data_IF_008225689716
#
_entry.id   IF_008225689716
#
_cell.length_a   1.000
_cell.length_b   1.000
_cell.length_c   1.000
_cell.angle_alpha   90.00
_cell.angle_beta   90.00
_cell.angle_gamma   90.00
#
_symmetry.space_group_name_H-M   'P 1'
#
loop_
_entity.id
_entity.type
_entity.pdbx_description
1 polymer ?
#
# COMPACT_ATOMS: atom_id res chain seq x y z
N UNK A 1 -2.13 -12.98 -21.93
CA UNK A 1 -1.49 -12.40 -20.23
C UNK A 1 -0.64 -12.22 -20.09
N UNK A 2 0.51 -11.21 -20.09
CA UNK A 2 1.60 -11.65 -19.75
C UNK A 2 2.57 -12.34 -18.57
N UNK A 3 3.32 -12.75 -19.02
CA UNK A 3 4.11 -13.43 -17.72
C UNK A 3 4.79 -12.30 -16.93
N UNK A 4 5.15 -12.05 -15.93
CA UNK A 4 5.69 -11.10 -15.17
C UNK A 4 7.27 -11.74 -14.22
N UNK A 5 6.42 -13.07 -13.73
CA UNK A 5 7.56 -13.70 -12.63
C UNK A 5 7.24 -15.28 -13.11
N UNK A 6 7.97 -16.35 -12.85
CA UNK A 6 7.85 -17.78 -12.22
C UNK A 6 8.78 -17.78 -10.87
N UNK A 7 7.69 -19.33 -10.40
CA UNK A 7 8.61 -19.90 -9.62
C UNK A 7 8.81 -20.78 -10.19
N UNK A 8 10.54 -21.08 -9.79
CA UNK A 8 11.28 -22.35 -10.07
C UNK A 8 12.06 -22.78 -9.29
N UNK A 9 11.67 -24.68 -9.01
CA UNK A 9 11.89 -25.16 -7.99
C UNK A 9 12.40 -26.92 -8.98
N UNK A 10 14.08 -26.60 -8.43
CA UNK A 10 15.07 -27.61 -9.19
C UNK A 10 14.98 -27.74 -10.37
N UNK A 11 14.90 -26.90 -11.04
CA UNK A 11 15.01 -26.51 -12.57
C UNK A 11 13.21 -26.80 -13.31
N UNK A 12 12.67 -26.99 -12.50
CA UNK A 12 11.15 -26.99 -12.91
C UNK A 12 10.22 -25.40 -12.70
N UNK A 13 9.84 -24.91 -14.01
CA UNK A 13 8.93 -23.76 -13.81
C UNK A 13 7.63 -24.27 -12.86
N UNK A 14 7.17 -24.49 -11.79
CA UNK A 14 6.35 -24.81 -10.86
C UNK A 14 4.88 -23.74 -11.08
N UNK A 15 4.94 -22.75 -11.19
CA UNK A 15 4.18 -21.50 -11.20
C UNK A 15 4.41 -20.49 -12.20
N UNK A 16 3.15 -19.83 -12.96
CA UNK A 16 3.64 -18.31 -13.13
C UNK A 16 2.67 -17.53 -12.94
N UNK A 17 3.33 -16.41 -12.40
CA UNK A 17 2.35 -15.07 -12.01
C UNK A 17 2.58 -14.08 -13.23
N UNK A 18 1.04 -14.36 -13.97
CA UNK A 18 0.58 -13.53 -15.25
C UNK A 18 0.09 -12.04 -14.70
N UNK A 19 0.60 -11.01 -15.00
CA UNK A 19 -0.44 -10.24 -14.93
C UNK A 19 0.03 -8.22 -15.72
N UNK A 20 -0.08 -7.18 -15.22
CA UNK A 20 -0.35 -6.21 -15.79
C UNK A 20 0.74 -5.31 -14.87
N UNK A 21 2.01 -4.87 -15.64
CA UNK A 21 2.91 -3.92 -14.94
C UNK A 21 3.21 -2.58 -15.71
N UNK A 22 3.24 -1.73 -15.16
CA UNK A 22 3.70 -0.35 -15.56
C UNK A 22 5.08 0.52 -14.91
N UNK A 23 6.01 0.84 -15.93
CA UNK A 23 6.81 1.38 -15.21
C UNK A 23 7.30 3.03 -16.21
N UNK A 24 7.19 3.97 -15.22
CA UNK A 24 7.35 5.37 -15.39
C UNK A 24 9.13 5.88 -15.34
N UNK A 25 9.25 6.20 -16.70
CA UNK A 25 10.42 7.29 -16.27
C UNK A 25 10.43 8.56 -15.56
N UNK A 26 11.63 9.43 -14.85
CA UNK A 26 11.14 10.23 -14.30
C UNK A 26 10.96 11.35 -14.22
N UNK A 27 11.02 11.42 -15.93
CA UNK A 27 9.58 12.76 -16.28
C UNK A 27 8.20 12.35 -16.41
N UNK A 28 7.38 11.31 -16.39
CA UNK A 28 6.28 10.68 -15.99
C UNK A 28 5.96 10.06 -17.18
N UNK A 29 6.71 9.92 -18.24
CA UNK A 29 6.38 9.08 -19.76
C UNK A 29 6.69 7.53 -19.17
N UNK A 30 6.11 7.12 -19.93
CA UNK A 30 6.05 5.45 -20.05
C UNK A 30 7.17 4.75 -20.56
N UNK A 31 7.76 4.23 -19.60
CA UNK A 31 9.18 3.78 -19.89
C UNK A 31 8.96 1.90 -20.27
N UNK A 32 8.15 1.25 -19.02
CA UNK A 32 7.63 -0.06 -19.79
C UNK A 32 6.49 -0.27 -19.28
N UNK A 33 5.62 -1.31 -20.46
CA UNK A 33 4.10 -1.14 -20.64
C UNK A 33 3.42 -2.82 -20.84
N UNK A 34 3.49 -3.64 -19.96
CA UNK A 34 3.02 -5.05 -20.24
C UNK A 34 1.27 -5.30 -19.54
N UNK A 35 1.09 -6.25 -20.53
CA UNK A 35 -0.35 -6.80 -19.99
C UNK A 35 -1.53 -5.59 -20.25
N UNK A 36 -2.40 -6.09 -19.96
CA UNK A 36 -3.66 -5.03 -20.05
C UNK A 36 -4.05 -4.19 -19.49
N UNK A 37 -3.13 -2.46 -19.78
CA UNK A 37 -3.29 -1.43 -19.06
C UNK A 37 -4.30 -0.62 -19.32
N UNK A 38 -5.10 -0.81 -20.19
CA UNK A 38 -6.39 -0.23 -20.13
C UNK A 38 -7.28 -1.03 -19.19
N UNK A 39 -7.63 -2.39 -18.50
CA UNK A 39 -8.78 -2.98 -17.81
C UNK A 39 -8.53 -1.72 -16.30
N UNK A 40 -9.68 -1.86 -15.81
CA UNK A 40 -9.52 -1.32 -14.90
C UNK A 40 -9.56 -2.82 -13.34
N UNK A 41 -8.58 -1.56 -12.26
CA UNK A 41 -8.10 -2.84 -11.15
C UNK A 41 -8.57 -2.00 -9.80
N UNK A 42 -9.26 -3.01 -9.09
CA UNK A 42 -9.03 -2.45 -7.74
C UNK A 42 -8.08 -2.17 -7.03
N UNK A 43 -7.32 -0.92 -6.58
CA UNK A 43 -6.26 -1.27 -5.58
C UNK A 43 -5.75 -1.47 -4.74
N UNK A 44 -6.90 -2.11 -3.59
CA UNK A 44 -6.68 -2.10 -2.79
C UNK A 44 -6.03 -1.46 -1.34
N UNK A 45 -5.50 -1.56 -0.86
CA UNK A 45 -4.49 -1.15 -0.23
C UNK A 45 -3.66 -0.15 0.08
N UNK A 46 -3.23 -0.53 -1.45
CA UNK A 46 -2.43 0.79 -2.21
C UNK A 46 -2.93 1.91 -2.31
N UNK A 47 -3.83 2.41 -2.21
CA UNK A 47 -4.05 3.66 -2.54
C UNK A 47 -4.34 4.37 -0.76
N UNK A 48 -4.26 3.60 0.14
CA UNK A 48 -4.27 4.27 1.46
C UNK A 48 -3.59 5.82 1.94
N UNK A 49 -2.33 5.69 0.89
CA UNK A 49 -1.56 7.26 1.05
C UNK A 49 -2.59 8.25 0.91
N UNK A 50 -3.42 7.83 -0.22
CA UNK A 50 -4.47 8.99 -1.00
C UNK A 50 -5.54 9.05 -0.27
N UNK A 51 -5.83 8.14 1.19
CA UNK A 51 -6.90 8.12 1.55
C UNK A 51 -6.34 9.17 3.05
N UNK A 52 -5.25 9.22 3.68
CA UNK A 52 -4.67 9.82 4.67
C UNK A 52 -4.75 11.46 3.94
N UNK A 53 -3.96 11.64 2.56
CA UNK A 53 -4.04 12.83 2.13
C UNK A 53 -5.18 13.31 1.82
N UNK A 54 -6.41 12.77 1.57
CA UNK A 54 -7.61 13.20 1.36
C UNK A 54 -8.30 13.81 2.97
N UNK A 55 -7.92 12.84 3.90
CA UNK A 55 -8.36 13.48 5.15
C UNK A 55 -7.15 14.77 5.76
N UNK A 56 -6.16 14.97 5.33
CA UNK A 56 -5.09 16.07 5.55
C UNK A 56 -6.11 17.23 5.12
N UNK A 57 -5.87 17.33 4.01
CA UNK A 57 -6.64 18.07 2.93
C UNK A 57 -7.70 18.31 3.16
N UNK A 58 -8.75 17.85 4.07
CA UNK A 58 -10.04 17.95 4.83
C UNK A 58 -9.55 18.81 6.21
N UNK A 59 -8.20 19.20 6.51
CA UNK A 59 -7.52 19.73 7.53
C UNK A 59 -7.48 18.78 8.68
N UNK A 60 -7.18 17.56 8.37
CA UNK A 60 -6.64 16.88 9.84
C UNK A 60 -5.27 16.84 10.05
N UNK A 61 -4.52 17.24 10.89
CA UNK A 61 -3.29 17.17 10.92
C UNK A 61 -3.48 16.11 12.86
N UNK A 62 -2.59 15.19 12.20
CA UNK A 62 -1.88 14.13 13.26
C UNK A 62 -0.62 13.98 13.30
N UNK A 63 0.32 13.82 14.44
CA UNK A 63 1.81 13.38 14.81
C UNK A 63 1.96 12.52 13.37
N UNK A 64 3.44 12.76 13.27
CA UNK A 64 4.57 11.86 12.20
C UNK A 64 3.82 10.52 12.26
N UNK A 65 3.79 9.46 13.62
CA UNK A 65 3.37 8.49 13.38
C UNK A 65 2.04 7.69 13.28
N UNK A 66 1.23 9.13 13.34
CA UNK A 66 -0.29 9.22 12.97
C UNK A 66 -1.07 9.16 11.96
N UNK A 67 0.03 10.27 10.63
CA UNK A 67 -0.10 10.14 10.06
C UNK A 67 0.25 9.05 9.01
N UNK A 68 1.75 8.68 9.20
CA UNK A 68 2.30 7.20 8.67
C UNK A 68 1.08 6.26 9.01
N UNK A 69 0.53 5.58 10.24
CA UNK A 69 -0.15 5.13 10.61
C UNK A 69 -1.74 4.98 9.26
N UNK A 70 -2.00 6.19 9.46
CA UNK A 70 -3.09 6.39 8.64
C UNK A 70 -3.18 6.10 6.92
N UNK A 71 -1.53 6.35 6.53
CA UNK A 71 -1.70 5.53 5.05
C UNK A 71 -1.37 4.34 5.56
N UNK A 72 -0.84 3.39 6.25
CA UNK A 72 -0.13 1.92 6.45
C UNK A 72 -1.42 0.95 6.72
N UNK A 73 -0.83 -0.31 6.17
CA UNK A 73 -1.70 -0.75 6.60
C UNK A 73 -1.03 -2.32 8.10
N UNK A 74 -1.15 -1.38 9.29
CA UNK A 74 0.11 -1.72 10.29
C UNK A 74 -0.54 -3.29 10.79
N UNK A 75 0.00 -3.98 11.29
CA UNK A 75 0.42 -5.26 12.02
C UNK A 75 -0.52 -5.67 12.82
N UNK A 76 -0.81 -4.35 13.42
CA UNK A 76 -1.68 -4.43 14.60
C UNK A 76 -0.91 -4.50 16.19
N UNK A 77 0.23 -4.36 16.08
CA UNK A 77 1.22 -4.30 17.29
C UNK A 77 0.26 -3.26 18.05
N UNK A 78 0.95 -3.06 19.52
CA UNK A 78 0.50 -2.51 20.52
C UNK A 78 0.72 -1.10 20.54
N UNK A 79 1.98 -0.95 19.90
CA UNK A 79 1.96 0.58 19.75
C UNK A 79 1.02 1.16 18.24
N UNK A 80 0.87 0.12 17.66
CA UNK A 80 -0.33 0.63 16.66
C UNK A 80 -1.83 0.81 17.17
N UNK A 81 -1.90 0.20 18.55
CA UNK A 81 -3.17 0.09 18.97
C UNK A 81 -3.26 1.37 19.63
N UNK A 82 -1.76 1.92 20.30
CA UNK A 82 -1.93 2.82 21.47
C UNK A 82 -2.00 4.37 20.62
N UNK A 83 -1.57 4.63 19.17
CA UNK A 83 -1.54 5.70 18.07
C UNK A 83 -3.28 5.28 17.54
N UNK A 84 -3.66 4.41 17.40
CA UNK A 84 -5.18 4.66 16.64
C UNK A 84 -5.94 4.84 17.88
N UNK A 85 -6.11 4.55 18.94
CA UNK A 85 -6.68 4.72 20.42
C UNK A 85 -6.56 6.52 20.38
N UNK A 86 -4.86 7.20 20.76
CA UNK A 86 -4.83 8.66 20.72
C UNK A 86 -5.67 9.00 19.49
N UNK A 87 -5.71 8.63 18.17
CA UNK A 87 -6.20 9.73 17.63
C UNK A 87 -7.74 9.31 17.83
N UNK A 88 -8.60 8.71 18.36
CA UNK A 88 -9.95 8.66 18.20
C UNK A 88 -10.15 9.46 19.46
N UNK A 89 -9.18 9.40 20.60
CA UNK A 89 -9.40 10.34 21.81
C UNK A 89 -9.64 11.61 21.88
N UNK A 90 -8.39 12.51 20.75
CA UNK A 90 -8.09 13.13 20.06
C UNK A 90 -9.14 14.03 19.71
N UNK A 91 -9.93 13.43 19.00
CA UNK A 91 -11.66 13.52 18.30
C UNK A 91 -12.76 13.75 19.22
N UNK A 92 -12.36 12.84 20.46
CA UNK A 92 -13.47 12.49 21.19
C UNK A 92 -14.27 10.96 21.17
N UNK A 93 -13.91 10.33 20.53
CA UNK A 93 -14.34 9.25 19.82
C UNK A 93 -13.45 8.09 20.74
N UNK A 94 -14.26 6.46 20.84
CA UNK A 94 -13.43 5.16 21.04
C UNK A 94 -13.56 4.35 20.15
N UNK A 95 -12.93 3.09 20.61
CA UNK A 95 -12.59 1.87 19.54
C UNK A 95 -14.12 1.81 19.35
N UNK A 96 -15.80 1.94 19.53
CA UNK A 96 -16.90 1.60 19.52
C UNK A 96 -17.23 2.20 18.14
N UNK A 97 -16.58 3.38 18.04
CA UNK A 97 -16.96 4.16 16.44
C UNK A 97 -16.41 4.03 15.50
N UNK A 98 -15.42 2.54 15.78
CA UNK A 98 -14.59 1.88 14.53
C UNK A 98 -15.78 1.13 13.92
N UNK A 99 -15.91 1.01 12.55
CA UNK A 99 -16.48 0.28 11.66
C UNK A 99 -15.88 -0.95 10.78
N UNK A 100 -14.83 -0.87 10.95
CA UNK A 100 -13.89 -1.50 9.94
C UNK A 100 -14.31 -3.42 11.12
N UNK A 101 -14.15 -4.06 10.45
CA UNK A 101 -14.35 -5.54 10.87
C UNK A 101 -13.45 -6.04 12.03
N UNK A 102 -13.65 -6.70 13.38
CA UNK A 102 -12.87 -7.23 14.09
C UNK A 102 -12.16 -8.06 13.60
N UNK A 103 -10.91 -8.20 13.52
CA UNK A 103 -10.12 -9.28 13.05
C UNK A 103 -8.60 -9.31 14.07
N UNK A 104 -7.89 -10.23 13.92
CA UNK A 104 -6.90 -10.37 14.32
C UNK A 104 -5.60 -9.65 14.07
N UNK A 105 -4.43 -9.61 14.80
CA UNK A 105 -3.42 -8.95 14.59
C UNK A 105 -2.57 -9.38 13.55
N UNK A 106 -1.76 -9.01 12.44
CA UNK A 106 -0.84 -9.73 11.12
C UNK A 106 0.40 -9.83 12.29
N UNK A 107 0.92 -9.71 12.93
CA UNK A 107 2.30 -9.87 13.80
C UNK A 107 1.50 -10.71 14.68
N UNK A 108 2.51 -12.26 14.34
CA UNK A 108 2.40 -13.25 14.78
C UNK A 108 2.53 -13.58 16.28
N UNK A 109 3.62 -12.38 17.13
CA UNK A 109 4.31 -12.43 18.32
C UNK A 109 2.82 -12.39 19.05
N UNK A 110 2.27 -10.95 18.53
CA UNK A 110 1.50 -10.24 19.47
C UNK A 110 -0.14 -11.30 19.21
N UNK A 111 -0.49 -11.79 18.01
CA UNK A 111 -1.56 -12.84 18.03
C UNK A 111 -1.32 -13.74 18.78
N UNK A 112 -0.29 -14.41 18.93
CA UNK A 112 -0.23 -15.85 20.33
C UNK A 112 -0.02 -15.41 21.70
N UNK A 113 0.32 -13.45 21.62
CA UNK A 113 0.57 -13.53 22.83
C UNK A 113 -1.01 -13.22 23.45
N UNK A 114 -1.99 -12.86 22.36
CA UNK A 114 -3.79 -12.11 22.74
C UNK A 114 -4.13 -13.63 23.00
N UNK A 115 -4.26 -14.84 22.24
CA UNK A 115 -4.52 -15.95 21.72
C UNK A 115 -4.54 -16.76 23.19
N UNK A 116 -2.79 -16.60 23.79
CA UNK A 116 -2.45 -17.26 25.18
C UNK A 116 -3.38 -16.46 26.80
N UNK A 117 -3.51 -15.36 26.41
CA UNK A 117 -4.28 -14.24 27.31
C UNK A 117 -6.32 -14.42 26.96
N UNK A 118 -6.70 -15.77 26.35
CA UNK A 118 -7.53 -15.46 26.36
C UNK A 118 -8.69 -14.12 25.49
N UNK A 119 -7.74 -13.71 25.07
CA UNK A 119 -7.84 -12.46 24.42
C UNK A 119 -8.91 -13.11 22.72
N UNK A 120 -9.42 -12.09 22.03
CA UNK A 120 -10.51 -12.07 20.59
C UNK A 120 -9.55 -11.27 19.74
N UNK A 121 -10.27 -11.40 18.63
CA UNK A 121 -10.12 -10.51 17.37
C UNK A 121 -10.84 -9.07 17.82
N UNK A 122 -9.91 -8.14 17.86
CA UNK A 122 -10.80 -6.72 17.65
C UNK A 122 -10.27 -5.43 16.64
N UNK A 123 -11.59 -4.46 16.48
CA UNK A 123 -11.43 -3.46 15.37
C UNK A 123 -10.42 -2.37 15.48
N UNK A 124 -9.87 -2.28 16.97
CA UNK A 124 -8.91 -1.47 17.11
C UNK A 124 -7.27 -2.41 16.73
N UNK A 125 -7.45 -3.52 16.29
CA UNK A 125 -6.00 -4.11 15.96
C UNK A 125 -6.02 -4.21 14.52
N UNK A 126 -7.09 -4.39 13.96
CA UNK A 126 -7.49 -4.92 11.94
C UNK A 126 -6.79 -3.73 11.48
N UNK A 127 -6.16 -4.38 10.40
CA UNK A 127 -4.65 -3.42 9.53
C UNK A 127 -5.39 -2.43 9.19
N UNK A 128 -6.41 -1.73 9.07
CA UNK A 128 -7.56 -0.57 8.97
C UNK A 128 -7.67 0.30 9.79
N UNK A 129 -7.55 -0.11 11.19
CA UNK A 129 -8.03 0.82 12.03
C UNK A 129 -7.02 2.37 12.06
N UNK A 130 -6.08 2.15 11.81
CA UNK A 130 -5.64 3.87 11.67
C UNK A 130 -5.92 4.38 10.62
N UNK A 131 -6.33 4.19 9.35
CA UNK A 131 -6.93 5.26 8.38
C UNK A 131 -8.43 5.26 8.97
N UNK A 132 -9.36 4.39 9.57
CA UNK A 132 -10.54 4.60 10.28
C UNK A 132 -10.58 5.80 11.21
N UNK A 133 -9.49 5.41 12.51
CA UNK A 133 -9.41 6.49 12.89
C UNK A 133 -9.10 8.07 12.48
N UNK A 134 -8.39 7.87 11.59
CA UNK A 134 -8.22 9.61 10.71
C UNK A 134 -9.27 9.96 9.88
N UNK A 135 -9.89 8.47 9.45
CA UNK A 135 -11.50 8.88 8.60
C UNK A 135 -12.73 9.58 9.90
N UNK A 136 -12.42 9.14 10.74
CA UNK A 136 -13.44 9.62 11.92
C UNK A 136 -13.41 10.58 12.55
N UNK A 137 -11.38 10.83 12.80
CA UNK A 137 -11.41 12.35 13.39
C UNK A 137 -11.61 13.20 12.46
N UNK A 138 -11.21 13.37 11.00
CA UNK A 138 -11.80 14.42 10.04
C UNK A 138 -13.48 14.51 9.94
N UNK A 139 -14.10 13.44 10.02
CA UNK A 139 -15.39 13.78 9.98
C UNK A 139 -16.18 14.52 11.69
N UNK A 140 -15.43 14.66 12.44
CA UNK A 140 -15.58 15.40 13.82
C UNK A 140 -15.09 16.34 13.18
N UNK A 141 -13.71 17.04 13.21
CA UNK A 141 -12.74 17.87 12.80
C UNK A 141 -14.15 19.03 12.08
N UNK A 142 -14.58 18.30 10.86
CA UNK A 142 -15.21 18.56 9.69
C UNK A 142 -16.90 18.96 10.43
N UNK A 143 -17.34 18.54 11.63
CA UNK A 143 -18.71 18.78 11.71
C UNK A 143 -19.32 17.19 10.88
N UNK A 144 -18.87 16.53 10.27
CA UNK A 144 -19.71 15.47 9.50
C UNK A 144 -20.03 14.27 10.18
N UNK A 145 -20.83 13.70 9.97
CA UNK A 145 -21.44 12.22 10.34
C UNK A 145 -20.09 11.19 10.85
N UNK A 146 -20.15 10.44 11.83
CA UNK A 146 -19.44 9.51 12.45
C UNK A 146 -20.49 8.50 11.94
N UNK A 147 -21.42 8.57 11.87
CA UNK A 147 -22.13 7.40 11.61
C UNK A 147 -22.39 7.01 10.30
N UNK A 148 -21.89 7.69 9.40
CA UNK A 148 -21.69 7.07 7.78
C UNK A 148 -20.64 7.22 7.19
N UNK A 149 -19.52 7.53 7.73
CA UNK A 149 -18.51 7.71 7.42
C UNK A 149 -17.96 7.05 6.32
N UNK A 150 -18.46 5.02 6.33
CA UNK A 150 -18.19 4.57 5.08
C UNK A 150 -19.27 4.39 4.29
N UNK A 151 -20.18 5.35 4.05
CA UNK A 151 -21.02 5.79 2.94
C UNK A 151 -19.93 6.47 1.86
N UNK A 152 -20.04 5.68 0.07
CA UNK A 152 -19.56 6.35 -0.35
C UNK A 152 -19.97 8.04 -0.79
N UNK A 153 -20.79 8.31 -0.64
CA UNK A 153 -21.59 9.27 -0.72
C UNK A 153 -20.98 10.41 0.71
N UNK A 154 -20.51 10.03 1.61
CA UNK A 154 -19.88 11.20 2.71
C UNK A 154 -18.43 11.79 2.34
N UNK A 155 -18.39 13.12 2.92
CA UNK A 155 -17.35 14.08 2.22
C UNK A 155 -16.55 13.44 2.43
N UNK A 156 -15.77 13.02 3.35
CA UNK A 156 -14.07 12.45 3.50
C UNK A 156 -14.22 11.52 1.87
N UNK A 157 -14.81 10.77 1.71
CA UNK A 157 -14.87 9.65 0.46
C UNK A 157 -14.94 10.47 -0.65
N UNK A 158 -15.49 11.64 -0.74
CA UNK A 158 -15.39 12.58 -2.23
C UNK A 158 -14.11 13.48 -2.14
N UNK A 159 -13.73 14.22 -1.05
CA UNK A 159 -12.46 14.68 -1.05
C UNK A 159 -11.58 13.07 -1.18
N UNK A 160 -11.43 12.22 -0.74
CA UNK A 160 -10.63 11.12 -1.54
C UNK A 160 -10.45 10.69 -2.67
N UNK A 161 -11.71 10.95 -3.50
CA UNK A 161 -12.33 10.94 -4.89
C UNK A 161 -11.43 11.61 -5.49
N UNK A 162 -11.43 13.19 -5.48
CA UNK A 162 -11.64 13.62 -6.01
C UNK A 162 -9.63 14.39 -6.32
N UNK A 163 -9.14 13.62 -5.01
CA UNK A 163 -7.27 13.70 -5.53
C UNK A 163 -7.46 13.02 -5.80
N UNK A 164 -7.62 11.18 -5.97
CA UNK A 164 -7.10 10.31 -6.60
C UNK A 164 -7.58 10.48 -7.95
N UNK A 165 -8.36 11.01 -8.33
CA UNK A 165 -9.30 11.20 -10.09
C UNK A 165 -8.08 12.12 -10.55
N UNK A 166 -7.51 13.60 -9.73
CA UNK A 166 -6.50 14.00 -10.25
C UNK A 166 -5.19 13.94 -11.16
N UNK A 167 -5.01 12.57 -10.56
CA UNK A 167 -3.90 12.26 -10.85
C UNK A 167 -3.67 10.77 -11.77
N UNK A 168 -4.94 9.87 -11.36
CA UNK A 168 -4.91 8.67 -11.51
C UNK A 168 -5.93 8.14 -12.92
N UNK A 169 -6.44 9.25 -12.84
CA UNK A 169 -7.85 9.64 -14.35
C UNK A 169 -9.16 8.58 -13.74
N UNK A 170 -10.04 9.07 -14.44
CA UNK A 170 -11.71 8.70 -13.56
C UNK A 170 -11.63 7.33 -13.09
N UNK A 171 -12.61 7.75 -11.75
CA UNK A 171 -13.23 6.56 -11.05
C UNK A 171 -14.22 5.52 -12.10
N UNK A 172 -13.95 4.41 -12.84
CA UNK A 172 -15.23 3.17 -13.37
C UNK A 172 -16.06 2.60 -12.07
N UNK A 173 -15.77 2.67 -11.07
CA UNK A 173 -16.04 1.38 -10.00
C UNK A 173 -15.98 1.57 -8.97
N UNK A 174 -17.02 1.87 -8.14
CA UNK A 174 -16.79 2.06 -6.68
C UNK A 174 -17.51 0.72 -5.70
N UNK A 175 -16.08 -0.15 -5.19
CA UNK A 175 -16.55 -1.03 -4.99
C UNK A 175 -16.54 -1.05 -2.99
N UNK A 176 -16.83 -2.33 -2.30
CA UNK A 176 -16.87 -1.90 -1.12
C UNK A 176 -15.13 -2.69 -0.22
N UNK A 177 -14.24 -1.93 0.09
CA UNK A 177 -13.09 -2.64 0.43
C UNK A 177 -13.44 -4.13 1.70
N UNK A 178 -12.72 -5.43 2.18
CA UNK A 178 -12.84 -5.60 2.95
C UNK A 178 -13.06 -5.02 4.35
N UNK A 179 -12.36 -4.06 4.74
CA UNK A 179 -12.52 -2.98 6.10
C UNK A 179 -13.91 -2.35 5.87
N UNK A 180 -14.99 -2.41 5.05
CA UNK A 180 -15.73 -1.86 4.78
C UNK A 180 -15.80 -0.46 3.98
N UNK A 181 -14.76 0.18 3.74
CA UNK A 181 -14.68 1.50 3.18
C UNK A 181 -14.98 1.36 1.57
N UNK A 182 -15.40 2.37 0.50
CA UNK A 182 -15.47 2.39 -0.57
C UNK A 182 -14.32 2.34 -1.20
N UNK A 183 -13.72 1.46 -2.40
CA UNK A 183 -12.59 1.45 -3.00
C UNK A 183 -12.88 1.88 -4.40
N UNK A 184 -11.88 2.89 -4.66
CA UNK A 184 -11.92 3.43 -5.85
C UNK A 184 -11.05 3.17 -7.07
N UNK A 185 -11.97 2.02 -8.02
CA UNK A 185 -10.71 1.58 -9.25
C UNK A 185 -10.70 2.49 -9.90
N UNK A 186 -9.04 2.01 -10.46
CA UNK A 186 -8.47 2.93 -11.14
C UNK A 186 -7.47 1.64 -12.11
N UNK A 187 -6.32 2.31 -13.17
CA UNK A 187 -5.82 1.08 -13.85
C UNK A 187 -4.18 1.00 -13.55
N UNK A 188 -3.75 0.02 -14.05
CA UNK A 188 -2.28 0.28 -13.46
C UNK A 188 -1.51 1.18 -14.02
N UNK A 189 -1.75 2.02 -15.02
CA UNK A 189 -0.59 3.39 -15.52
C UNK A 189 -1.38 4.24 -14.16
N UNK A 190 -2.90 4.48 -14.28
CA UNK A 190 -3.29 5.28 -13.13
C UNK A 190 -2.81 5.26 -11.92
N UNK A 191 -2.42 3.98 -11.33
CA UNK A 191 -1.96 3.73 -9.90
C UNK A 191 -0.22 4.19 -10.00
N UNK A 192 0.57 3.88 -11.31
CA UNK A 192 1.91 4.48 -10.88
C UNK A 192 1.83 5.80 -10.98
N UNK A 193 0.64 6.40 -11.69
CA UNK A 193 1.03 7.93 -11.66
C UNK A 193 0.68 8.53 -10.33
N UNK A 194 0.06 7.96 -9.85
CA UNK A 194 -0.48 7.94 -8.13
C UNK A 194 0.87 7.70 -7.07
N UNK A 195 1.70 6.75 -7.83
CA UNK A 195 2.89 6.52 -6.72
C UNK A 195 3.46 7.57 -7.88
N UNK A 196 3.83 8.18 -8.47
CA UNK A 196 4.91 9.32 -8.52
C UNK A 196 4.30 10.23 -8.03
N UNK A 197 3.30 10.53 -8.39
CA UNK A 197 2.64 12.28 -7.86
C UNK A 197 3.13 12.35 -6.20
N UNK A 198 2.68 10.80 -5.50
CA UNK A 198 2.87 11.42 -4.25
C UNK A 198 4.46 11.05 -4.10
N UNK A 199 5.23 10.90 -3.72
CA UNK A 199 7.13 10.60 -3.98
C UNK A 199 7.17 11.61 -4.38
N UNK A 200 7.10 12.55 -5.54
CA UNK A 200 7.61 13.52 -5.81
C UNK A 200 6.92 15.00 -5.36
N UNK A 201 5.84 14.71 -4.53
CA UNK A 201 5.11 15.67 -3.81
C UNK A 201 5.66 17.29 -2.99
N UNK A 202 5.43 18.22 -3.23
CA UNK A 202 6.06 19.01 -1.81
C UNK A 202 5.59 18.78 -0.76
N UNK A 203 6.45 18.78 0.71
CA UNK A 203 6.64 18.50 1.89
C UNK A 203 5.01 19.92 2.10
N UNK A 204 4.61 21.09 1.83
CA UNK A 204 3.66 21.81 1.82
C UNK A 204 2.63 21.49 1.58
N UNK A 205 2.32 20.38 0.42
CA UNK A 205 0.96 19.56 0.25
C UNK A 205 0.36 18.78 1.06
N UNK A 206 -0.92 17.89 0.93
CA UNK A 206 -1.30 16.95 1.95
C UNK A 206 -0.21 15.71 1.33
N UNK A 207 -0.08 15.86 0.16
CA UNK A 207 0.48 14.30 -0.40
C UNK A 207 2.00 13.94 0.12
N UNK A 208 2.82 15.22 -0.08
CA UNK A 208 4.08 15.35 0.29
C UNK A 208 4.54 15.30 2.11
N UNK A 209 3.27 15.55 2.72
CA UNK A 209 3.56 15.30 4.13
C UNK A 209 3.04 13.93 4.49
N UNK A 210 2.33 13.24 3.64
CA UNK A 210 1.80 11.66 3.93
C UNK A 210 2.97 10.97 3.73
N UNK A 211 3.71 11.31 2.43
CA UNK A 211 4.80 10.62 1.58
C UNK A 211 5.93 11.08 2.60
N UNK A 212 6.30 12.22 2.97
CA UNK A 212 7.18 12.23 4.40
C UNK A 212 7.31 11.58 6.02
N UNK A 213 6.09 11.48 6.42
CA UNK A 213 5.49 10.46 7.35
C UNK A 213 5.72 9.13 6.89
N UNK A 214 5.33 8.87 5.97
CA UNK A 214 5.51 7.48 5.73
C UNK A 214 7.13 6.92 5.49
N UNK A 215 8.03 7.67 5.37
CA UNK A 215 9.37 7.64 4.88
C UNK A 215 10.04 7.62 6.53
N UNK A 216 9.45 8.74 7.49
CA UNK A 216 10.35 8.84 8.38
C UNK A 216 9.79 7.77 9.44
N UNK A 217 8.50 7.11 9.46
CA UNK A 217 7.72 6.06 9.84
C UNK A 217 7.06 4.95 9.28
N UNK A 218 8.01 4.19 8.56
CA UNK A 218 8.01 3.14 7.62
C UNK A 218 7.26 2.01 8.27
N UNK A 219 7.42 1.76 9.46
CA UNK A 219 6.79 0.74 10.74
C UNK A 219 5.21 1.11 10.67
N UNK A 220 4.70 1.92 10.81
CA UNK A 220 3.44 2.30 11.36
C UNK A 220 2.81 2.12 9.92
N UNK A 221 3.60 1.90 8.85
CA UNK A 221 2.63 1.65 7.26
C UNK A 221 2.61 0.28 7.00
N UNK A 222 3.24 -0.82 7.06
CA UNK A 222 3.51 -2.25 7.09
C UNK A 222 3.69 -2.78 8.27
N UNK A 223 4.13 -2.59 9.42
CA UNK A 223 5.19 -3.02 10.36
C UNK A 223 6.41 -3.09 10.59
N UNK A 224 6.92 -3.56 11.14
CA UNK A 224 8.36 -4.32 11.22
C UNK A 224 8.96 -5.48 10.51
N UNK A 225 10.10 -5.50 10.02
CA UNK A 225 10.16 -6.50 8.76
C UNK A 225 9.53 -6.41 7.62
N UNK A 226 8.28 -5.89 7.57
CA UNK A 226 7.41 -6.16 6.69
C UNK A 226 8.31 -5.21 4.81
N UNK A 227 7.94 -5.75 3.92
CA UNK A 227 8.69 -5.55 2.70
C UNK A 227 8.33 -4.45 2.38
N UNK A 228 7.26 -3.62 2.37
CA UNK A 228 7.04 -1.75 2.01
C UNK A 228 7.79 -1.25 2.95
N UNK A 229 8.19 -1.60 4.46
CA UNK A 229 8.60 -0.77 5.42
C UNK A 229 9.90 -0.78 5.20
N UNK A 230 11.17 -2.19 4.81
CA UNK A 230 12.04 -2.25 4.60
C UNK A 230 12.01 -1.52 3.31
N UNK A 231 11.53 -1.75 2.37
CA UNK A 231 11.34 -0.97 0.81
C UNK A 231 12.03 0.72 0.89
N UNK A 232 11.19 1.12 1.65
CA UNK A 232 11.26 2.44 1.93
C UNK A 232 12.48 2.91 2.87
N UNK A 233 12.86 2.15 3.68
CA UNK A 233 14.38 2.29 4.37
C UNK A 233 15.69 1.85 3.79
N UNK A 234 15.60 1.09 2.68
CA UNK A 234 16.56 0.52 1.91
C UNK A 234 16.78 1.08 0.51
N UNK A 235 15.63 1.60 0.22
CA UNK A 235 15.19 2.53 -1.26
C UNK A 235 14.93 4.74 -0.56
N UNK A 236 16.32 4.98 -0.22
CA UNK A 236 16.08 6.64 0.55
C UNK A 236 14.94 7.28 -0.20
N UNK A 237 14.32 7.96 0.10
CA UNK A 237 13.44 8.74 -0.51
C UNK A 237 11.96 8.27 -1.22
N UNK A 238 12.08 7.28 -1.29
CA UNK A 238 11.14 6.40 -2.00
C UNK A 238 9.81 6.29 -1.21
N UNK A 239 8.76 5.62 -1.89
CA UNK A 239 7.52 5.35 -0.94
C UNK A 239 7.26 3.61 -1.42
N UNK A 240 6.59 2.92 -0.97
CA UNK A 240 6.17 1.74 -1.68
C UNK A 240 5.03 1.59 -0.95
N UNK A 241 3.55 0.94 -1.07
CA UNK A 241 2.59 0.77 -0.85
C UNK A 241 1.96 -0.70 -1.52
N UNK A 242 2.08 -2.09 -1.04
CA UNK A 242 0.83 -2.99 -1.37
C UNK A 242 -0.05 -2.83 -1.10
N UNK A 243 -0.95 -3.79 -2.04
CA UNK A 243 -2.35 -3.42 -1.51
C UNK A 243 -2.80 -5.23 -1.98
N UNK A 244 -3.83 -5.93 -0.42
CA UNK A 244 -3.95 -7.48 -1.28
C UNK A 244 -4.25 -7.27 -2.85
N UNK A 245 -4.06 -8.89 -3.00
CA UNK A 245 -4.87 -9.60 -4.16
C UNK A 245 -3.79 -8.59 -5.34
N UNK A 246 -2.25 -9.13 -4.87
CA UNK A 246 -1.19 -8.85 -5.62
C UNK A 246 -1.07 -7.43 -6.84
N UNK A 247 -1.20 -6.34 -5.90
CA UNK A 247 -1.55 -5.08 -6.31
C UNK A 247 0.07 -4.29 -5.48
N UNK A 248 0.80 -3.59 -6.51
CA UNK A 248 1.65 -3.03 -5.44
C UNK A 248 1.78 -1.44 -6.31
N UNK A 249 2.40 0.02 -5.75
CA UNK A 249 2.80 0.73 -6.27
C UNK A 249 4.18 1.22 -5.51
N UNK A 250 4.82 1.63 -6.50
CA UNK A 250 6.49 2.40 -5.78
C UNK A 250 6.50 3.03 -6.52
N UNK A 251 7.67 4.12 -6.21
CA UNK A 251 8.11 5.91 -6.66
C UNK A 251 9.59 5.93 -5.69
N UNK A 252 10.46 6.31 -6.87
CA UNK A 252 11.49 6.65 -6.39
C UNK A 252 11.64 8.47 -5.74
N UNK A 253 12.39 9.29 -5.02
CA UNK A 253 12.27 10.64 -4.75
C UNK A 253 12.58 11.56 -6.70
N UNK A 254 13.21 10.64 -7.25
CA UNK A 254 13.64 11.27 -8.81
C UNK A 254 12.20 11.09 -9.27
N UNK A 255 11.44 10.08 -9.39
CA UNK A 255 10.21 10.19 -10.27
C UNK A 255 9.63 9.25 -11.04
N UNK A 256 10.90 8.47 -10.78
CA UNK A 256 10.16 6.86 -11.42
C UNK A 256 8.98 6.02 -10.46
N UNK A 257 8.71 5.32 -10.94
CA UNK A 257 7.69 4.70 -10.43
C UNK A 257 7.43 3.44 -11.28
N UNK A 258 6.57 2.44 -10.61
CA UNK A 258 5.93 1.19 -10.89
C UNK A 258 4.87 1.00 -10.39
N UNK A 259 4.10 0.38 -10.87
CA UNK A 259 2.82 -0.26 -10.35
C UNK A 259 2.35 -1.34 -10.91
N UNK A 260 1.55 -2.45 -10.31
CA UNK A 260 1.50 -3.90 -11.07
C UNK A 260 0.11 -4.32 -10.21
N UNK A 261 -0.85 -4.88 -11.05
CA UNK A 261 -1.57 -6.02 -10.39
C UNK A 261 -1.05 -7.74 -11.01
N UNK A 262 -0.93 -8.71 -10.21
CA UNK A 262 -0.81 -9.72 -10.33
C UNK A 262 -2.13 -10.60 -10.46
N UNK A 263 -2.83 -10.93 -11.57
CA UNK A 263 -3.76 -11.87 -11.57
C UNK A 263 -4.49 -13.17 -10.60
N UNK A 264 -3.34 -13.43 -10.30
CA UNK A 264 -3.48 -14.90 -9.08
C UNK A 264 -3.37 -13.87 -7.73
N UNK A 265 -3.84 -12.50 -7.80
CA UNK A 265 -3.58 -11.97 -6.47
C UNK A 265 -2.39 -12.46 -5.36
N UNK A 266 -1.48 -12.74 -5.74
CA UNK A 266 -0.31 -13.38 -4.62
C UNK A 266 0.72 -11.99 -4.89
N UNK A 267 1.43 -11.87 -3.79
CA UNK A 267 1.86 -10.64 -3.63
C UNK A 267 3.51 -11.56 -3.62
N UNK A 268 3.81 -12.41 -3.70
CA UNK A 268 5.12 -12.94 -3.63
C UNK A 268 6.03 -12.43 -4.51
N UNK A 269 5.87 -12.11 -5.94
CA UNK A 269 6.78 -11.56 -6.82
C UNK A 269 7.28 -10.14 -6.64
N UNK A 270 5.93 -9.33 -6.06
CA UNK A 270 5.42 -7.96 -6.44
C UNK A 270 7.05 -7.01 -6.01
N UNK A 271 7.13 -7.46 -4.94
CA UNK A 271 8.59 -6.68 -4.49
C UNK A 271 9.96 -6.30 -5.34
N UNK A 272 10.15 -7.79 -5.75
CA UNK A 272 11.00 -8.10 -7.17
C UNK A 272 11.14 -7.64 -8.14
N UNK A 273 9.54 -7.60 -8.40
CA UNK A 273 9.35 -6.86 -9.80
C UNK A 273 9.23 -5.35 -9.36
N UNK A 274 9.31 -4.75 -8.43
CA UNK A 274 9.23 -3.20 -8.46
C UNK A 274 10.81 -2.67 -8.17
N UNK A 275 11.58 -3.51 -7.59
CA UNK A 275 13.02 -2.84 -7.37
C UNK A 275 13.93 -3.53 -8.77
N UNK A 276 13.32 -4.63 -9.48
CA UNK A 276 13.97 -4.79 -10.76
C UNK A 276 13.47 -3.84 -11.78
N UNK A 277 12.25 -2.96 -12.00
CA UNK A 277 11.84 -2.26 -12.73
C UNK A 277 12.21 -0.96 -12.25
N UNK A 278 12.45 -0.10 -11.26
CA UNK A 278 13.04 0.86 -10.64
C UNK A 278 14.48 0.97 -10.76
N UNK A 279 15.52 -0.39 -10.41
CA UNK A 279 16.47 -0.64 -11.18
C UNK A 279 16.81 -0.38 -12.27
N UNK A 280 16.25 -0.86 -13.28
CA UNK A 280 16.51 -0.43 -14.73
C UNK A 280 16.02 0.86 -15.20
N UNK A 281 15.26 1.33 -14.37
CA UNK A 281 15.13 2.85 -14.71
C UNK A 281 15.85 4.42 -14.31
N UNK A 282 17.27 3.25 -14.20
CA UNK A 282 18.17 4.28 -13.16
C UNK A 282 18.27 4.58 -11.59
N UNK A 283 16.61 3.51 -11.16
CA UNK A 283 17.15 4.11 -9.72
C UNK A 283 17.78 3.38 -8.56
N UNK A 284 18.67 3.43 -7.50
CA UNK A 284 19.86 2.88 -6.91
C UNK A 284 18.95 2.20 -5.57
N UNK A 285 18.89 0.93 -6.32
CA UNK A 285 17.94 0.00 -5.25
C UNK A 285 19.02 -1.22 -4.82
N UNK A 286 20.87 -0.74 -4.46
CA UNK A 286 21.37 -2.08 -4.23
C UNK A 286 21.31 -2.24 -2.67
N UNK A 287 20.98 -1.93 -1.84
CA UNK A 287 20.71 -1.36 -0.62
C UNK A 287 19.14 -2.92 -0.37
N UNK A 288 18.62 -2.51 -1.41
CA UNK A 288 17.45 -3.39 -1.29
C UNK A 288 17.64 -5.08 -1.70
N UNK A 289 18.53 -4.93 -2.32
CA UNK A 289 18.61 -6.55 -3.05
C UNK A 289 17.85 -7.51 -2.46
N UNK A 290 18.39 -7.16 -1.04
CA UNK A 290 17.93 -9.15 0.00
C UNK A 290 16.44 -9.21 -0.16
N UNK A 291 16.01 -8.31 -0.11
CA UNK A 291 14.06 -7.95 -0.62
C UNK A 291 13.60 -8.51 -1.87
N UNK A 292 14.78 -8.81 -2.74
CA UNK A 292 14.51 -9.46 -4.36
C UNK A 292 15.01 -11.23 -4.13
N UNK A 293 15.74 -11.46 -3.70
CA UNK A 293 16.10 -12.56 -2.97
C UNK A 293 15.07 -13.67 -2.19
N UNK A 294 14.48 -14.02 -3.60
CA UNK A 294 12.86 -15.03 -3.24
C UNK A 294 13.62 -16.47 -3.12
N UNK A 295 13.97 -17.24 -1.96
CA UNK A 295 14.58 -18.60 -2.27
C UNK A 295 12.99 -19.53 -2.06
N UNK A 296 13.13 -20.51 -3.24
CA UNK A 296 12.32 -21.40 -2.80
C UNK A 296 13.05 -22.48 -1.74
N UNK A 297 12.42 -23.27 -0.51
CA UNK A 297 13.13 -23.87 0.20
C UNK A 297 12.29 -25.20 -0.14
N UNK A 298 13.55 -26.19 -0.10
CA UNK A 298 12.83 -27.85 0.14
C UNK A 298 13.58 -28.64 1.33
N UNK A 299 13.05 -28.95 2.18
CA UNK A 299 13.65 -29.19 3.70
C UNK A 299 14.25 -28.43 4.23
N UNK A 300 13.83 -27.39 4.24
CA UNK A 300 14.58 -25.50 4.60
C UNK A 300 15.86 -25.61 3.63
N UNK A 301 16.46 -25.99 2.81
CA UNK A 301 17.25 -25.97 2.13
C UNK A 301 16.93 -25.06 0.63
N UNK A 302 17.33 -23.97 0.16
CA UNK A 302 17.07 -23.45 -0.99
C UNK A 302 17.21 -24.51 -2.01
N UNK A 303 16.29 -24.57 -3.08
CA UNK A 303 15.88 -25.42 -4.21
C UNK A 303 15.58 -24.87 -5.26
N UNK A 304 15.41 -23.34 -5.32
CA UNK A 304 14.64 -23.06 -6.23
C UNK A 304 14.54 -21.48 -5.96
N UNK A 305 14.12 -20.29 -6.80
CA UNK A 305 13.78 -19.15 -6.74
C UNK A 305 12.12 -18.63 -7.33
N UNK A 306 11.94 -17.79 -6.69
CA UNK A 306 11.29 -16.98 -7.46
C UNK A 306 12.09 -15.72 -8.32
N UNK A 307 11.45 -15.80 -9.75
CA UNK A 307 12.61 -14.68 -10.84
C UNK A 307 11.61 -13.92 -11.60
N UNK A 308 12.19 -12.71 -12.26
CA UNK A 308 11.36 -11.99 -13.13
C UNK A 308 11.66 -12.95 -14.72
N UNK A 309 10.36 -12.50 -15.30
CA UNK A 309 9.92 -13.36 -16.45
C UNK A 309 11.44 -12.93 -17.51
N UNK A 310 11.02 -13.60 -18.42
CA UNK A 310 11.64 -12.99 -19.67
C UNK A 310 11.08 -12.47 -20.64
N UNK A 311 9.51 -12.17 -20.67
CA UNK A 311 8.64 -10.74 -20.89
C UNK A 311 8.87 -9.38 -20.68
N UNK A 312 9.52 -9.55 -18.93
CA UNK A 312 9.73 -8.67 -17.93
C UNK A 312 11.19 -8.22 -18.65
N UNK A 313 11.99 -8.76 -18.35
CA UNK A 313 13.46 -8.67 -18.95
C UNK A 313 13.77 -8.24 -20.05
N UNK A 314 13.20 -8.66 -21.40
CA UNK A 314 12.86 -8.12 -22.63
C UNK A 314 12.40 -6.55 -22.79
N UNK A 315 11.43 -6.50 -21.78
CA UNK A 315 10.69 -5.13 -21.87
C UNK A 315 11.29 -3.96 -21.37
N UNK A 316 12.57 -4.43 -20.28
CA UNK A 316 13.67 -3.60 -19.80
C UNK A 316 14.92 -3.38 -20.46
N UNK A 317 15.10 -3.73 -21.76
CA UNK A 317 16.20 -3.59 -22.68
C UNK A 317 15.70 -2.18 -23.40
#
# INVERSE_FOLDING_TARGET
>A
MTELAVVERSGFVESRHHGTLVGLAADGSVAVSLGAVSAPILPRSSTKPWQAAGCRAAGLELSVAGTALSAGSHTGEDRHVALVREILAGAGLSEEDLRCPADWPEDEETRHRLNRAGDGPSRVRMNCSGKHAAMLATAVLNGWSTHDYLSPDHPVHKAIRERLEAVAGSVSHVAVDGCGAPLFSTTVPGLARAARAMATASLSTPEGAVAAAMRAEPEYVGGRGHENSEFMRLVPGSICKGGAEGVLMAAAATGQAVAMKVVDGSPRATTLLALTVLGALGVNVSAATALAELPILGGGVPVGEIRVSDEVRAALR
#
